data_IF_993983847358
#
_entry.id   IF_993983847358
#
_cell.length_a   1.000
_cell.length_b   1.000
_cell.length_c   1.000
_cell.angle_alpha   90.00
_cell.angle_beta   90.00
_cell.angle_gamma   90.00
#
_symmetry.space_group_name_H-M   'P 1'
#
loop_
_entity.id
_entity.type
_entity.pdbx_description
1 polymer ?
#
# COMPACT_ATOMS: atom_id res chain seq x y z
N UNK A 1 11.80 4.24 -9.72
CA UNK A 1 12.54 2.49 -8.59
C UNK A 1 12.01 1.36 -9.63
N UNK A 2 13.18 0.98 -9.82
CA UNK A 2 13.80 -0.10 -10.94
C UNK A 2 13.39 -1.33 -10.48
N UNK A 3 12.10 -2.18 -10.59
CA UNK A 3 11.94 -2.99 -10.75
C UNK A 3 12.50 -4.60 -10.68
N UNK A 4 14.07 -4.26 -11.33
CA UNK A 4 14.88 -5.03 -11.39
C UNK A 4 16.08 -4.87 -10.50
N UNK A 5 15.87 -3.79 -9.70
CA UNK A 5 17.19 -3.79 -8.96
C UNK A 5 16.97 -4.28 -7.58
N UNK A 6 16.89 -5.16 -7.11
CA UNK A 6 16.61 -5.51 -6.09
C UNK A 6 17.15 -4.62 -4.94
N UNK A 7 18.21 -3.59 -4.65
CA UNK A 7 18.48 -2.62 -3.86
C UNK A 7 17.05 -1.09 -3.76
N UNK A 8 16.97 -0.88 -4.88
CA UNK A 8 15.66 0.33 -4.71
C UNK A 8 14.64 -0.38 -4.59
N UNK A 9 13.56 -1.55 -4.64
CA UNK A 9 12.82 -2.71 -4.38
C UNK A 9 12.69 -3.04 -3.21
N UNK A 10 13.88 -3.43 -2.33
CA UNK A 10 14.00 -3.54 -0.93
C UNK A 10 14.22 -2.42 0.27
N UNK A 11 14.60 -1.33 -0.34
CA UNK A 11 14.33 0.23 0.34
C UNK A 11 13.37 0.39 0.45
N UNK A 12 12.35 0.86 -0.88
CA UNK A 12 10.90 1.36 -0.79
C UNK A 12 10.06 0.07 0.27
N UNK A 13 10.29 -1.23 -0.13
CA UNK A 13 9.13 -2.14 0.23
C UNK A 13 9.78 -1.61 1.92
N UNK A 14 10.81 -1.82 2.81
CA UNK A 14 11.77 -1.30 3.78
C UNK A 14 10.67 0.51 4.47
N UNK A 15 11.11 1.68 3.56
CA UNK A 15 10.60 3.01 3.64
C UNK A 15 8.90 2.39 4.03
N UNK A 16 8.42 1.83 3.22
CA UNK A 16 6.99 1.47 2.90
C UNK A 16 5.95 0.60 4.53
N UNK A 17 6.92 -0.01 5.02
CA UNK A 17 6.73 -1.01 5.25
C UNK A 17 5.91 -2.17 4.50
N UNK A 18 6.28 -2.42 3.65
CA UNK A 18 5.42 -3.54 2.61
C UNK A 18 6.27 -4.63 2.67
N UNK A 19 6.09 -5.63 1.57
CA UNK A 19 6.91 -6.56 1.12
C UNK A 19 7.68 -6.52 -0.09
N UNK A 20 8.58 -6.75 -0.86
CA UNK A 20 8.96 -6.74 -1.90
C UNK A 20 8.31 -6.99 -3.00
N UNK A 21 7.09 -7.95 -3.12
CA UNK A 21 6.01 -8.72 -4.02
C UNK A 21 5.32 -7.23 -4.37
N UNK A 22 4.77 -6.63 -3.28
CA UNK A 22 3.57 -5.47 -2.87
C UNK A 22 4.37 -4.34 -4.15
N UNK A 23 5.71 -4.01 -4.26
CA UNK A 23 6.23 -3.39 -4.77
C UNK A 23 6.63 -3.66 -6.06
N UNK A 24 6.79 -4.84 -6.53
CA UNK A 24 6.77 -5.50 -7.72
C UNK A 24 5.34 -4.94 -8.51
N UNK A 25 4.19 -5.06 -7.62
CA UNK A 25 2.48 -4.94 -7.65
C UNK A 25 2.68 -3.54 -8.44
N UNK A 26 3.00 -3.09 -7.18
CA UNK A 26 2.49 -1.30 -7.13
C UNK A 26 3.30 -0.97 -8.75
N UNK A 27 4.36 -1.30 -9.06
CA UNK A 27 5.04 -0.94 -10.24
C UNK A 27 4.29 -1.51 -11.50
N UNK A 28 3.63 -2.23 -11.46
CA UNK A 28 2.89 -2.70 -12.09
C UNK A 28 1.31 -1.87 -12.61
N UNK A 29 0.74 -1.23 -11.59
CA UNK A 29 -0.46 -0.93 -11.74
C UNK A 29 -0.17 0.75 -11.64
N UNK A 30 1.19 1.28 -11.61
CA UNK A 30 1.25 3.17 -11.40
C UNK A 30 2.60 3.15 -11.98
N UNK A 31 3.23 2.41 -12.83
CA UNK A 31 4.85 2.44 -12.97
C UNK A 31 5.86 2.57 -11.68
N UNK A 32 6.44 2.84 -12.74
CA UNK A 32 8.02 3.62 -11.96
C UNK A 32 8.63 4.16 -10.98
N UNK A 33 7.61 5.17 -11.04
CA UNK A 33 7.69 6.27 -10.51
C UNK A 33 7.11 6.39 -8.98
N UNK A 34 8.58 6.82 -8.12
CA UNK A 34 8.20 7.02 -6.72
C UNK A 34 7.11 7.39 -6.35
N UNK A 35 6.45 8.70 -6.86
CA UNK A 35 5.56 9.15 -6.17
C UNK A 35 4.05 8.53 -6.17
N UNK A 36 4.26 8.06 -6.85
CA UNK A 36 2.98 7.33 -7.16
C UNK A 36 2.79 5.92 -6.52
N UNK A 37 3.88 5.08 -6.91
CA UNK A 37 3.77 3.98 -6.02
C UNK A 37 3.76 4.45 -4.44
N UNK A 38 4.64 5.07 -3.75
CA UNK A 38 4.01 5.82 -2.26
C UNK A 38 2.32 6.27 -2.21
N UNK A 39 1.48 6.87 -3.54
CA UNK A 39 0.42 7.22 -3.25
C UNK A 39 -0.34 5.70 -3.12
N UNK A 40 0.04 5.05 -4.17
CA UNK A 40 -0.87 3.62 -4.22
C UNK A 40 -0.72 3.07 -3.15
N UNK A 41 0.44 2.98 -1.89
CA UNK A 41 -0.28 2.74 -0.92
C UNK A 41 -0.38 3.19 0.42
N UNK A 42 -0.48 4.76 -0.03
CA UNK A 42 -1.34 5.55 0.99
C UNK A 42 -2.72 5.54 1.11
N UNK A 43 -3.02 4.97 -0.71
CA UNK A 43 -4.86 4.91 -0.75
C UNK A 43 -4.81 3.51 -0.19
N UNK A 44 -4.46 2.70 -0.15
CA UNK A 44 -4.50 1.54 0.41
C UNK A 44 -4.64 1.55 1.54
N UNK A 45 -3.58 1.66 2.70
CA UNK A 45 -3.71 2.29 3.69
C UNK A 45 -5.36 3.32 4.48
N UNK A 46 -5.71 4.07 3.49
CA UNK A 46 -6.79 4.81 4.09
C UNK A 46 -7.94 4.09 3.56
N UNK A 47 -8.00 3.16 2.73
CA UNK A 47 -8.81 2.51 2.51
C UNK A 47 -9.36 1.38 3.71
N UNK A 48 -8.45 0.42 3.82
CA UNK A 48 -8.24 -0.47 4.91
C UNK A 48 -9.03 0.44 6.19
N UNK A 49 -8.29 1.44 6.66
CA UNK A 49 -8.82 2.02 7.77
C UNK A 49 -10.64 2.11 7.90
N UNK A 50 -10.75 3.14 6.45
CA UNK A 50 -11.89 3.40 6.25
C UNK A 50 -12.72 2.03 6.59
N UNK A 51 -12.51 0.87 6.14
CA UNK A 51 -13.50 0.10 6.28
C UNK A 51 -13.32 -1.30 7.08
N UNK A 52 -11.95 -0.77 8.12
CA UNK A 52 -12.34 -1.09 9.45
C UNK A 52 -13.61 -0.36 10.37
N UNK A 53 -13.65 0.90 10.36
CA UNK A 53 -14.32 1.89 10.82
C UNK A 53 -15.99 1.59 10.41
N UNK A 54 -16.03 1.29 9.41
CA UNK A 54 -17.54 1.25 8.89
C UNK A 54 -17.91 -0.05 9.27
N UNK A 55 -17.26 -1.21 9.48
CA UNK A 55 -17.57 -2.52 10.29
C UNK A 55 -17.67 -2.50 11.23
N UNK A 56 -17.02 -1.55 12.44
CA UNK A 56 -17.29 -1.64 13.32
C UNK A 56 -18.40 -0.75 13.89
N UNK A 57 -19.22 0.47 13.00
CA UNK A 57 -20.19 1.12 13.39
C UNK A 57 -21.50 0.45 13.24
N UNK A 58 -21.32 -0.72 12.15
CA UNK A 58 -22.77 -1.64 12.36
C UNK A 58 -22.47 -2.92 13.51
N UNK A 59 -21.56 -2.81 14.70
CA UNK A 59 -21.88 -3.59 15.69
C UNK A 59 -22.63 -3.19 16.77
N UNK A 60 -22.48 -1.60 16.32
CA UNK A 60 -23.18 -0.71 17.45
C UNK A 60 -24.46 -0.42 17.97
N UNK A 61 -25.24 -1.21 17.15
CA UNK A 61 -26.65 -0.71 17.20
C UNK A 61 -27.83 -1.77 17.41
N UNK A 62 -27.29 -3.24 17.50
CA UNK A 62 -27.67 -4.32 18.77
C UNK A 62 -27.17 -4.11 19.90
N UNK A 63 -27.88 -3.21 20.61
CA UNK A 63 -28.24 -3.11 22.26
C UNK A 63 -29.61 -2.55 22.63
#
# INVERSE_FOLDING_TARGET
>A
VDANDPNEVAYEARKLNVSVEEIKEAIREVGNNREDIEGFFNRKQILNERLLFSGLRDRSTNS
#
